data_IF_982626065249
#
_entry.id   IF_982626065249
#
_cell.length_a   1.000
_cell.length_b   1.000
_cell.length_c   1.000
_cell.angle_alpha   90.00
_cell.angle_beta   90.00
_cell.angle_gamma   90.00
#
_symmetry.space_group_name_H-M   'P 1'
#
loop_
_entity.id
_entity.type
_entity.pdbx_description
1 polymer ?
#
# COMPACT_ATOMS: atom_id res chain seq x y z
N UNK A 1 2.39 30.51 -19.43
CA UNK A 1 1.88 29.80 -19.90
C UNK A 1 0.96 30.19 -21.18
N UNK A 2 1.06 29.47 -22.40
CA UNK A 2 0.46 30.14 -23.32
C UNK A 2 -0.62 29.04 -23.84
N UNK A 3 -1.89 28.90 -24.27
CA UNK A 3 -3.29 28.12 -24.98
C UNK A 3 -3.84 28.30 -25.78
N UNK A 4 -4.58 27.51 -26.47
CA UNK A 4 -6.27 27.90 -27.19
C UNK A 4 -6.58 26.88 -26.91
N UNK A 5 -7.58 27.06 -27.41
CA UNK A 5 -9.11 26.39 -27.48
C UNK A 5 -9.54 25.88 -28.48
N UNK A 6 -9.60 24.73 -28.97
CA UNK A 6 -9.23 24.35 -30.55
C UNK A 6 -11.05 23.17 -30.45
N UNK A 7 -12.01 23.47 -30.97
CA UNK A 7 -12.61 22.49 -31.05
C UNK A 7 -13.53 22.44 -29.23
N UNK A 8 -13.72 23.09 -28.77
CA UNK A 8 -13.67 23.02 -27.05
C UNK A 8 -12.73 22.30 -26.02
N UNK A 9 -11.78 22.18 -26.98
CA UNK A 9 -10.56 21.23 -25.81
C UNK A 9 -9.32 22.29 -25.93
N UNK A 10 -9.14 22.57 -25.07
CA UNK A 10 -7.73 23.15 -24.11
C UNK A 10 -6.07 22.46 -25.21
N UNK A 11 -5.65 23.39 -25.81
CA UNK A 11 -4.48 22.83 -26.44
C UNK A 11 -3.16 23.76 -26.06
N UNK A 12 -1.87 23.06 -25.06
CA UNK A 12 -1.18 24.07 -24.45
C UNK A 12 0.20 24.54 -25.71
N UNK A 13 0.22 25.56 -25.92
CA UNK A 13 1.59 25.99 -27.25
C UNK A 13 2.86 24.79 -27.06
N UNK A 14 3.12 24.30 -27.32
CA UNK A 14 4.14 23.09 -27.47
C UNK A 14 5.52 23.75 -27.77
N UNK A 15 6.50 23.27 -27.02
CA UNK A 15 7.75 23.44 -27.48
C UNK A 15 8.53 23.99 -29.04
N UNK A 16 7.90 23.49 -29.47
CA UNK A 16 8.24 23.00 -30.79
C UNK A 16 6.87 22.89 -32.10
N UNK A 17 7.05 24.14 -33.03
CA UNK A 17 6.20 24.07 -33.78
C UNK A 17 6.66 24.08 -35.12
N UNK A 18 5.71 23.38 -35.80
CA UNK A 18 5.98 23.16 -37.52
C UNK A 18 4.87 23.76 -38.05
N UNK A 19 5.02 24.11 -39.21
CA UNK A 19 4.27 25.45 -40.07
C UNK A 19 3.64 24.21 -41.31
N UNK A 20 2.65 24.23 -42.08
CA UNK A 20 2.25 23.72 -42.88
C UNK A 20 3.05 23.79 -44.21
N UNK A 21 4.46 24.61 -44.32
CA UNK A 21 5.24 24.37 -45.48
C UNK A 21 6.66 23.58 -44.86
N UNK A 22 6.77 22.88 -43.90
CA UNK A 22 7.31 22.13 -43.63
C UNK A 22 8.69 23.36 -42.17
N UNK A 23 8.66 24.54 -42.49
CA UNK A 23 9.39 25.26 -41.35
C UNK A 23 9.09 25.15 -40.34
N UNK A 24 10.25 24.64 -39.05
CA UNK A 24 10.12 24.60 -37.79
C UNK A 24 10.65 25.71 -36.80
N UNK A 25 10.27 26.19 -35.93
CA UNK A 25 10.15 27.01 -35.19
C UNK A 25 10.70 26.26 -33.37
N UNK A 26 11.82 26.46 -32.65
CA UNK A 26 12.11 25.61 -31.85
C UNK A 26 11.84 26.83 -30.79
N UNK A 27 11.46 26.72 -29.70
CA UNK A 27 11.04 27.52 -28.30
C UNK A 27 9.71 28.65 -28.06
N UNK A 28 8.43 27.66 -29.68
CA UNK A 28 7.85 28.47 -30.23
C UNK A 28 6.70 28.79 -28.88
N UNK A 29 6.81 27.82 -27.78
CA UNK A 29 5.97 28.49 -26.57
C UNK A 29 6.21 29.56 -25.59
N UNK A 30 7.29 30.10 -25.93
CA UNK A 30 7.93 31.72 -25.86
C UNK A 30 7.90 32.48 -26.79
N UNK A 31 7.71 32.64 -27.96
CA UNK A 31 7.51 33.50 -28.81
C UNK A 31 6.12 34.23 -28.58
N UNK A 32 6.12 35.51 -28.06
CA UNK A 32 4.54 35.76 -27.67
C UNK A 32 3.78 36.38 -28.92
N UNK A 33 5.10 36.77 -30.04
CA UNK A 33 4.57 37.36 -30.96
C UNK A 33 3.86 36.51 -32.11
N UNK A 34 4.72 35.04 -32.12
CA UNK A 34 4.30 34.29 -32.92
C UNK A 34 2.90 33.74 -32.42
N UNK A 35 2.96 33.40 -31.05
CA UNK A 35 1.96 32.80 -30.37
C UNK A 35 0.22 33.71 -30.47
N UNK A 36 0.54 34.92 -30.25
CA UNK A 36 -0.29 35.54 -30.66
C UNK A 36 -1.28 35.83 -31.98
N UNK A 37 0.02 35.66 -33.18
CA UNK A 37 -0.53 35.63 -34.47
C UNK A 37 -1.42 34.19 -34.69
N UNK A 38 -0.95 32.97 -34.11
CA UNK A 38 -1.25 31.62 -34.25
C UNK A 38 -2.99 31.69 -33.27
N UNK A 39 -2.98 32.11 -32.89
CA UNK A 39 -4.67 32.33 -31.72
C UNK A 39 -4.16 31.70 -30.74
N UNK A 40 -2.68 31.61 -30.13
CA UNK A 40 -2.45 31.43 -28.72
C UNK A 40 -2.68 32.81 -27.89
N UNK A 41 -3.00 32.30 -26.22
CA UNK A 41 -3.41 33.42 -25.39
C UNK A 41 -2.77 32.84 -24.23
N UNK A 42 -2.64 33.66 -23.64
CA UNK A 42 -1.92 33.86 -22.01
C UNK A 42 -3.14 32.98 -20.73
N UNK A 43 -2.46 31.86 -20.59
CA UNK A 43 -3.37 30.87 -19.33
C UNK A 43 -3.33 31.49 -18.24
N UNK A 44 -3.93 32.03 -17.82
CA UNK A 44 -4.15 32.76 -16.30
C UNK A 44 -4.55 30.86 -15.16
N UNK A 45 -3.60 30.68 -14.80
CA UNK A 45 -3.88 28.85 -13.98
C UNK A 45 -4.36 29.68 -12.37
N UNK A 46 -4.87 28.33 -12.01
CA UNK A 46 -5.30 28.75 -10.75
C UNK A 46 -4.27 28.60 -9.62
N UNK A 47 -3.82 29.58 -8.94
CA UNK A 47 -3.01 29.79 -7.72
C UNK A 47 -3.15 29.03 -6.99
N UNK A 48 -3.76 28.00 -5.91
CA UNK A 48 -3.51 27.56 -5.27
C UNK A 48 -2.99 25.68 -5.47
N UNK A 49 -2.12 25.33 -4.91
CA UNK A 49 -0.99 24.13 -4.95
C UNK A 49 -1.97 23.00 -5.38
N UNK A 50 -1.90 22.26 -6.01
CA UNK A 50 -2.62 20.30 -6.38
C UNK A 50 -2.66 19.80 -5.03
N UNK A 51 -3.79 19.78 -4.50
CA UNK A 51 -3.62 18.56 -3.69
C UNK A 51 -3.41 17.23 -4.36
N UNK A 52 -2.49 16.81 -4.19
CA UNK A 52 -1.94 15.36 -4.66
C UNK A 52 -2.63 14.03 -4.28
N UNK A 53 -3.49 14.29 -3.33
CA UNK A 53 -4.58 13.19 -3.05
C UNK A 53 -5.69 12.90 -3.92
N UNK A 54 -5.78 14.25 -4.13
CA UNK A 54 -7.15 14.07 -5.16
C UNK A 54 -7.20 14.27 -6.27
N UNK A 55 -7.95 13.91 -7.65
CA UNK A 55 -7.82 14.36 -8.51
C UNK A 55 -8.96 15.16 -9.06
N UNK A 56 -8.43 16.13 -10.45
CA UNK A 56 -9.24 16.98 -10.67
C UNK A 56 -9.58 17.42 -11.83
N UNK A 57 -10.60 17.85 -12.28
CA UNK A 57 -11.18 18.08 -13.74
C UNK A 57 -10.87 19.18 -14.17
N UNK A 58 -9.90 19.49 -15.17
CA UNK A 58 -9.42 21.00 -16.00
C UNK A 58 -10.83 21.32 -16.63
N UNK A 59 -11.23 22.82 -16.88
CA UNK A 59 -11.85 23.24 -17.63
C UNK A 59 -11.08 24.57 -17.87
N UNK A 60 -11.59 25.46 -18.74
CA UNK A 60 -10.78 26.10 -19.74
C UNK A 60 -11.23 27.19 -20.29
N UNK A 61 -11.59 28.01 -20.06
CA UNK A 61 -12.90 29.36 -20.69
C UNK A 61 -12.18 30.49 -21.17
N UNK A 62 -12.34 31.30 -22.67
CA UNK A 62 -11.64 32.27 -22.84
C UNK A 62 -12.40 33.45 -22.54
N UNK A 63 -11.65 34.49 -21.52
CA UNK A 63 -12.50 35.76 -21.70
C UNK A 63 -11.49 36.45 -21.56
N UNK A 64 -11.81 38.44 -21.82
CA UNK A 64 -11.21 39.54 -21.80
C UNK A 64 -9.22 39.34 -22.50
N UNK A 65 -9.45 38.53 -23.59
CA UNK A 65 -8.26 37.95 -24.34
C UNK A 65 -7.15 37.20 -23.46
N UNK A 66 -7.51 36.10 -22.39
CA UNK A 66 -7.29 35.10 -21.91
C UNK A 66 -7.56 33.99 -21.71
N UNK A 67 -7.03 32.70 -21.41
CA UNK A 67 -7.77 31.55 -20.88
C UNK A 67 -7.19 31.48 -19.50
N UNK A 68 -8.52 31.25 -18.80
CA UNK A 68 -9.21 30.96 -17.61
C UNK A 68 -8.74 29.50 -17.16
N UNK A 69 -8.06 28.98 -16.06
CA UNK A 69 -8.02 27.50 -16.01
C UNK A 69 -9.16 27.64 -14.71
N UNK A 70 -9.81 26.83 -14.39
CA UNK A 70 -10.74 26.10 -13.07
C UNK A 70 -10.67 24.63 -13.53
N UNK A 71 -11.08 24.63 -11.85
CA UNK A 71 -10.42 22.87 -12.16
C UNK A 71 -11.59 22.41 -10.38
N UNK A 72 -12.24 21.18 -10.94
CA UNK A 72 -13.45 20.70 -9.93
C UNK A 72 -12.69 19.36 -9.66
N UNK A 73 -13.47 18.85 -8.57
CA UNK A 73 -12.69 17.53 -7.64
C UNK A 73 -13.88 16.90 -8.83
N UNK A 74 -13.27 15.58 -9.29
CA UNK A 74 -13.59 14.56 -10.38
C UNK A 74 -14.58 13.39 -9.45
N UNK A 75 -15.48 14.04 -9.26
CA UNK A 75 -16.54 12.53 -8.59
C UNK A 75 -16.94 11.70 -9.34
N UNK A 76 -16.37 11.08 -10.47
CA UNK A 76 -16.96 10.09 -11.38
C UNK A 76 -17.27 8.64 -10.71
N UNK A 77 -18.06 8.08 -11.19
CA UNK A 77 -18.01 6.43 -10.26
C UNK A 77 -16.64 5.76 -10.99
N UNK A 78 -16.38 5.82 -12.00
CA UNK A 78 -15.23 4.80 -12.28
C UNK A 78 -14.18 5.41 -11.60
N UNK A 79 -14.14 6.81 -11.39
CA UNK A 79 -12.41 7.47 -10.63
C UNK A 79 -12.72 7.01 -8.84
N UNK A 80 -13.85 6.87 -8.69
CA UNK A 80 -14.24 6.23 -6.78
C UNK A 80 -13.40 4.73 -7.10
N UNK A 81 -13.61 4.10 -8.28
CA UNK A 81 -13.33 2.63 -7.97
C UNK A 81 -11.52 2.04 -7.95
N UNK A 82 -11.21 3.55 -8.87
CA UNK A 82 -10.03 3.57 -9.50
C UNK A 82 -9.06 4.24 -7.99
N UNK A 83 -9.86 4.97 -7.22
CA UNK A 83 -9.22 5.75 -5.93
C UNK A 83 -9.39 4.35 -5.02
N UNK A 84 -10.38 3.90 -4.87
CA UNK A 84 -10.75 2.36 -3.89
C UNK A 84 -9.45 1.46 -4.14
N UNK A 85 -9.37 1.18 -5.48
CA UNK A 85 -7.97 -0.13 -5.72
C UNK A 85 -6.66 0.46 -5.37
N UNK A 86 -6.69 1.82 -5.29
CA UNK A 86 -5.25 2.60 -5.42
C UNK A 86 -5.33 2.26 -3.69
N UNK A 87 -6.00 2.94 -2.71
CA UNK A 87 -6.23 3.04 -1.39
C UNK A 87 -6.12 1.47 -0.65
N UNK A 88 -6.34 0.50 -1.12
CA UNK A 88 -5.89 -0.99 -1.20
C UNK A 88 -4.78 -1.09 -1.38
N UNK A 89 -4.34 -0.98 -2.47
CA UNK A 89 -3.12 -1.12 -2.76
C UNK A 89 -1.86 -0.83 -1.85
N UNK A 90 -2.31 0.60 -1.34
CA UNK A 90 -1.29 1.13 -0.19
C UNK A 90 -1.68 0.96 0.96
N UNK A 91 -2.68 0.21 1.56
CA UNK A 91 -2.47 -0.45 2.88
C UNK A 91 -1.83 -1.58 2.78
N UNK A 92 -1.80 -2.88 1.19
CA UNK A 92 -0.98 -3.42 1.48
C UNK A 92 0.50 -3.60 1.15
N UNK A 93 0.82 -2.00 1.13
CA UNK A 93 2.30 -1.92 0.95
C UNK A 93 2.75 -1.24 2.48
N UNK A 94 1.81 -0.66 3.26
CA UNK A 94 1.99 -0.25 4.88
C UNK A 94 2.00 -1.02 5.26
N UNK A 95 1.34 -2.35 5.30
CA UNK A 95 1.23 -3.52 6.04
C UNK A 95 2.86 -4.12 5.89
N UNK A 96 3.43 -4.15 4.25
CA UNK A 96 4.60 -4.83 4.14
C UNK A 96 5.68 -3.97 5.13
N UNK A 97 5.47 -2.76 4.99
CA UNK A 97 6.42 -1.60 5.46
C UNK A 97 6.43 -1.93 7.28
N UNK A 98 4.91 -1.73 7.72
CA UNK A 98 4.76 -1.95 9.25
C UNK A 98 5.46 -3.42 9.91
N UNK A 99 5.48 -4.59 9.15
CA UNK A 99 5.77 -5.56 9.23
C UNK A 99 7.44 -5.61 9.33
N UNK A 100 7.80 -5.05 8.64
CA UNK A 100 9.70 -4.98 8.61
C UNK A 100 9.98 -3.86 9.47
N UNK A 101 9.58 -2.93 10.00
CA UNK A 101 9.47 -2.07 10.97
C UNK A 101 9.78 -2.75 12.35
N UNK A 102 8.41 -3.80 12.54
CA UNK A 102 8.20 -4.22 13.87
C UNK A 102 8.81 -5.86 14.00
N UNK A 103 9.50 -6.22 13.98
CA UNK A 103 10.49 -7.51 14.05
C UNK A 103 9.43 -8.20 15.70
N UNK A 104 9.13 -9.40 15.67
CA UNK A 104 9.13 -10.15 16.94
C UNK A 104 9.93 -9.96 17.97
N UNK A 105 9.64 -10.17 19.02
CA UNK A 105 10.90 -10.40 20.07
C UNK A 105 10.36 -11.42 20.97
N UNK A 106 11.01 -12.22 20.79
CA UNK A 106 11.03 -13.69 21.60
C UNK A 106 12.10 -14.83 22.15
N UNK A 107 11.77 -15.39 23.05
CA UNK A 107 12.90 -15.72 24.09
C UNK A 107 12.67 -17.72 23.81
N UNK A 108 12.25 -17.88 22.45
CA UNK A 108 12.08 -19.26 22.03
C UNK A 108 13.11 -19.72 21.65
N UNK A 109 14.36 -19.26 21.35
CA UNK A 109 15.64 -19.68 21.43
C UNK A 109 16.35 -19.74 22.61
N UNK A 110 16.79 -20.84 23.40
CA UNK A 110 17.41 -20.75 24.62
C UNK A 110 17.40 -19.74 25.27
N UNK A 111 15.97 -19.50 25.93
CA UNK A 111 15.02 -18.37 26.64
C UNK A 111 16.18 -16.54 26.38
N UNK A 112 16.85 -16.74 25.56
CA UNK A 112 16.85 -15.12 25.18
C UNK A 112 16.49 -14.68 24.51
N UNK A 113 16.00 -13.08 24.99
CA UNK A 113 15.11 -12.12 24.03
C UNK A 113 16.16 -12.02 22.69
N UNK A 114 15.45 -12.14 21.32
CA UNK A 114 15.99 -11.79 20.28
C UNK A 114 15.11 -11.07 19.53
N UNK A 115 15.14 -10.70 18.00
CA UNK A 115 14.53 -10.11 17.09
C UNK A 115 14.35 -10.80 15.97
N UNK A 116 13.33 -11.07 15.65
CA UNK A 116 12.44 -12.00 14.65
C UNK A 116 12.12 -11.58 13.32
N UNK A 117 12.32 -11.18 12.22
CA UNK A 117 11.49 -10.46 11.34
C UNK A 117 10.66 -11.56 10.94
N UNK A 118 9.14 -10.51 10.24
CA UNK A 118 8.71 -11.49 10.28
C UNK A 118 7.35 -10.80 8.87
N UNK A 119 8.21 -10.35 8.25
CA UNK A 119 7.71 -10.34 6.49
C UNK A 119 7.18 -11.46 6.07
N UNK A 120 6.54 -11.38 5.29
CA UNK A 120 5.71 -12.42 4.50
C UNK A 120 6.68 -13.45 4.23
N UNK A 121 7.65 -13.15 3.05
CA UNK A 121 8.78 -14.35 2.96
C UNK A 121 9.48 -14.89 3.92
N UNK A 122 9.42 -14.60 5.20
CA UNK A 122 10.04 -14.82 6.68
C UNK A 122 9.30 -16.00 7.30
N UNK A 123 7.68 -15.53 7.24
CA UNK A 123 6.32 -16.24 7.48
C UNK A 123 6.63 -17.65 6.62
N UNK A 124 7.04 -17.03 5.04
CA UNK A 124 6.57 -18.52 4.06
C UNK A 124 8.20 -19.23 4.41
N UNK A 125 9.28 -18.93 4.72
CA UNK A 125 10.32 -19.76 5.02
C UNK A 125 10.65 -20.23 6.03
N UNK A 126 10.09 -20.04 7.16
CA UNK A 126 9.90 -20.48 8.47
C UNK A 126 8.48 -21.59 8.39
N UNK A 127 7.39 -21.66 7.79
CA UNK A 127 6.38 -22.50 7.45
C UNK A 127 6.94 -24.13 6.74
N UNK A 128 8.00 -23.26 5.65
CA UNK A 128 8.31 -24.40 4.41
C UNK A 128 9.41 -24.82 5.48
N UNK A 129 10.51 -24.44 6.45
CA UNK A 129 11.22 -25.12 6.96
C UNK A 129 10.55 -26.28 8.16
N UNK A 130 9.63 -26.13 9.00
CA UNK A 130 8.34 -27.15 10.16
C UNK A 130 8.11 -28.11 9.10
N UNK A 131 7.27 -27.69 7.73
CA UNK A 131 6.89 -28.71 6.74
C UNK A 131 7.78 -29.60 6.37
N UNK A 132 9.35 -28.90 5.85
CA UNK A 132 10.32 -29.72 5.49
C UNK A 132 10.85 -30.94 6.73
N UNK A 133 10.71 -30.67 8.03
CA UNK A 133 11.47 -31.01 8.95
C UNK A 133 10.10 -32.32 9.38
N UNK A 134 9.06 -31.61 9.39
CA UNK A 134 8.34 -32.83 9.31
C UNK A 134 7.71 -34.05 8.49
N UNK A 135 7.68 -33.68 7.24
CA UNK A 135 7.86 -34.52 5.98
C UNK A 135 9.20 -35.26 6.26
N UNK A 136 10.60 -35.34 6.67
CA UNK A 136 12.00 -35.85 6.48
C UNK A 136 11.92 -36.71 8.34
N UNK A 137 10.74 -36.31 9.34
CA UNK A 137 10.52 -36.76 10.69
C UNK A 137 10.01 -37.68 10.61
N UNK A 138 8.51 -37.61 9.61
CA UNK A 138 7.39 -38.57 9.95
C UNK A 138 7.93 -40.39 9.69
N UNK A 139 8.79 -40.42 9.02
CA UNK A 139 8.99 -42.25 9.05
C UNK A 139 9.83 -42.90 10.23
N UNK A 140 10.53 -41.85 10.88
CA UNK A 140 11.49 -42.10 11.99
C UNK A 140 10.16 -42.02 12.92
N UNK A 141 9.16 -41.37 13.00
CA UNK A 141 7.95 -40.75 14.15
C UNK A 141 7.27 -42.41 13.92
N UNK A 142 6.50 -43.22 12.67
CA UNK A 142 6.06 -43.92 12.23
C UNK A 142 6.84 -45.28 13.13
N UNK A 143 8.05 -45.37 13.09
CA UNK A 143 9.31 -45.97 13.45
C UNK A 143 9.15 -46.11 15.39
N UNK A 144 8.01 -45.44 15.68
CA UNK A 144 8.19 -45.30 17.38
C UNK A 144 9.35 -44.00 17.88
N UNK A 145 9.99 -43.03 17.21
CA UNK A 145 10.61 -42.20 17.68
C UNK A 145 10.21 -41.18 18.80
N UNK A 146 10.22 -40.35 19.43
CA UNK A 146 9.46 -39.31 19.56
C UNK A 146 9.94 -38.27 18.94
N UNK A 147 9.30 -37.33 18.78
CA UNK A 147 9.95 -36.22 17.85
C UNK A 147 10.48 -35.33 18.45
N UNK A 148 10.74 -35.12 19.90
CA UNK A 148 12.00 -34.58 20.69
C UNK A 148 13.52 -34.86 20.50
N UNK A 149 13.61 -36.47 19.68
CA UNK A 149 14.66 -37.15 19.92
C UNK A 149 15.02 -37.56 18.16
N UNK A 150 14.45 -36.83 17.54
CA UNK A 150 14.83 -36.89 15.92
C UNK A 150 15.94 -35.68 15.63
N UNK A 151 16.97 -36.24 15.78
CA UNK A 151 18.63 -35.32 15.40
C UNK A 151 18.39 -35.00 13.90
N UNK A 152 17.00 -34.12 13.43
CA UNK A 152 17.59 -33.50 11.90
C UNK A 152 17.72 -32.20 11.94
N UNK A 153 18.79 -31.43 11.33
CA UNK A 153 19.31 -30.48 11.15
C UNK A 153 17.99 -29.53 10.39
N UNK A 154 17.84 -28.37 11.71
CA UNK A 154 17.14 -27.06 11.29
C UNK A 154 18.03 -26.26 11.82
N UNK A 155 18.00 -25.32 10.65
CA UNK A 155 18.95 -23.98 10.85
C UNK A 155 18.34 -22.70 10.66
N UNK A 156 18.07 -21.66 11.49
CA UNK A 156 17.80 -20.58 11.60
C UNK A 156 18.69 -19.60 12.54
N UNK A 157 17.67 -17.92 12.00
CA UNK A 157 18.31 -17.21 12.66
C UNK A 157 17.49 -16.05 13.05
N UNK A 158 17.99 -15.28 14.22
CA UNK A 158 17.49 -14.23 14.42
C UNK A 158 17.65 -13.06 13.45
N UNK A 159 17.30 -11.92 13.49
CA UNK A 159 17.38 -10.73 12.61
C UNK A 159 19.09 -10.13 13.21
N UNK A 160 20.26 -10.04 12.05
CA UNK A 160 21.25 -10.00 12.65
C UNK A 160 22.36 -10.91 13.02
N UNK A 161 21.64 -11.87 13.56
CA UNK A 161 22.70 -12.72 13.71
C UNK A 161 22.75 -13.79 12.31
N UNK A 162 23.99 -15.20 12.53
CA UNK A 162 24.27 -15.83 11.63
C UNK A 162 22.81 -17.07 11.96
N UNK A 163 22.92 -17.69 10.88
CA UNK A 163 21.84 -18.75 11.19
C UNK A 163 22.76 -20.26 11.54
N UNK A 164 22.19 -20.43 13.03
CA UNK A 164 22.68 -21.46 13.62
C UNK A 164 21.70 -22.94 13.99
N UNK A 165 21.93 -23.45 14.73
CA UNK A 165 21.22 -25.26 14.65
C UNK A 165 19.87 -24.90 15.81
N UNK A 166 18.75 -25.65 15.45
CA UNK A 166 17.73 -25.16 16.19
C UNK A 166 17.12 -26.62 16.64
N UNK A 167 16.36 -26.56 17.49
CA UNK A 167 15.68 -28.00 17.89
C UNK A 167 13.48 -27.62 17.32
N UNK A 168 13.30 -28.72 16.77
CA UNK A 168 12.03 -28.90 16.73
C UNK A 168 11.22 -27.74 17.26
N UNK A 169 11.16 -28.24 18.68
CA UNK A 169 10.53 -27.66 19.72
C UNK A 169 10.69 -25.94 19.95
N UNK A 170 11.62 -25.47 19.49
CA UNK A 170 12.28 -24.04 19.14
C UNK A 170 11.61 -23.38 18.19
N UNK A 171 11.98 -23.87 17.21
CA UNK A 171 11.25 -23.42 15.66
C UNK A 171 10.19 -23.81 15.78
N UNK A 172 9.45 -24.22 16.28
CA UNK A 172 7.77 -24.66 16.10
C UNK A 172 7.33 -23.40 17.31
N UNK A 173 7.69 -23.85 17.80
CA UNK A 173 7.22 -22.13 19.02
C UNK A 173 7.78 -20.90 18.29
N UNK A 174 8.91 -20.95 17.94
CA UNK A 174 8.82 -19.23 17.33
C UNK A 174 7.55 -19.46 16.09
N UNK A 175 7.14 -20.33 15.11
CA UNK A 175 6.22 -20.41 14.46
C UNK A 175 5.08 -20.14 14.74
N UNK A 176 4.54 -20.71 16.03
CA UNK A 176 3.27 -20.42 16.92
C UNK A 176 3.44 -18.79 17.39
N UNK A 177 4.58 -18.04 17.84
CA UNK A 177 4.22 -16.70 18.28
C UNK A 177 4.51 -15.89 17.08
N UNK A 178 4.92 -15.88 16.18
CA UNK A 178 4.91 -15.82 14.82
C UNK A 178 3.84 -15.18 14.28
N UNK A 179 2.67 -16.34 14.04
CA UNK A 179 1.23 -16.50 13.37
C UNK A 179 0.78 -15.64 14.23
N UNK A 180 0.52 -15.45 15.71
CA UNK A 180 -0.05 -14.87 16.88
C UNK A 180 0.17 -13.81 17.03
N UNK A 181 1.39 -13.07 16.25
CA UNK A 181 1.73 -11.75 16.39
C UNK A 181 0.99 -11.18 15.16
N UNK A 182 1.39 -11.53 14.06
CA UNK A 182 0.97 -11.71 12.62
C UNK A 182 -0.20 -11.35 12.54
N UNK A 183 -1.40 -12.54 13.15
CA UNK A 183 -2.69 -12.45 12.31
C UNK A 183 -3.10 -11.59 12.72
N UNK A 184 -3.70 -10.89 13.69
CA UNK A 184 -4.30 -9.23 14.17
C UNK A 184 -4.03 -8.53 13.35
N UNK A 185 -2.73 -8.36 12.82
CA UNK A 185 -2.06 -7.11 11.82
C UNK A 185 -2.49 -7.13 10.73
N UNK A 186 -2.93 -8.61 9.83
CA UNK A 186 -3.46 -8.96 8.62
C UNK A 186 -5.00 -8.66 9.13
N UNK A 187 -5.32 -9.22 9.90
CA UNK A 187 -6.92 -8.64 10.05
C UNK A 187 -7.21 -7.45 9.74
N UNK A 188 -6.49 -6.54 10.66
CA UNK A 188 -6.82 -5.35 10.78
C UNK A 188 -6.35 -4.18 9.24
N UNK A 189 -5.49 -5.31 8.48
CA UNK A 189 -5.34 -4.96 7.50
C UNK A 189 -6.54 -5.33 5.91
N UNK A 190 -7.46 -6.22 6.17
CA UNK A 190 -8.38 -6.61 5.89
C UNK A 190 -9.85 -5.70 6.08
N UNK A 191 -9.64 -5.38 7.14
CA UNK A 191 -10.85 -4.26 7.93
C UNK A 191 -10.20 -3.28 7.23
N UNK A 192 -9.27 -2.77 7.00
CA UNK A 192 -9.31 -1.45 6.46
C UNK A 192 -9.69 -1.11 4.61
N UNK A 193 -9.47 -2.73 4.09
CA UNK A 193 -9.75 -3.00 2.84
C UNK A 193 -11.48 -2.81 2.70
N UNK A 194 -12.01 -3.45 3.85
CA UNK A 194 -13.35 -3.46 3.67
C UNK A 194 -13.96 -2.19 3.95
N UNK A 195 -13.35 -1.41 5.03
CA UNK A 195 -14.18 0.10 5.22
C UNK A 195 -13.75 0.89 4.07
N UNK A 196 -12.85 0.67 3.00
CA UNK A 196 -12.46 1.14 1.99
C UNK A 196 -13.55 0.99 0.94
N UNK A 197 -13.46 -0.34 0.64
CA UNK A 197 -15.11 -0.63 -0.03
C UNK A 197 -15.99 -0.11 0.21
N UNK A 198 -16.62 -0.01 1.51
CA UNK A 198 -18.01 0.51 1.41
C UNK A 198 -18.20 1.84 1.16
N UNK A 199 -17.07 2.87 1.22
CA UNK A 199 -17.35 4.02 0.68
C UNK A 199 -17.77 4.22 -0.52
N UNK A 200 -18.88 5.63 -0.10
CA UNK A 200 -19.64 5.45 -1.43
C UNK A 200 -18.84 7.47 -2.22
N UNK A 201 -18.26 7.85 -1.30
CA UNK A 201 -18.21 8.99 -2.45
C UNK A 201 -15.96 9.75 -1.67
N UNK A 202 -15.65 9.94 -2.72
CA UNK A 202 -14.48 10.45 -2.27
C UNK A 202 -13.47 11.09 -1.73
N UNK A 203 -14.38 12.10 -0.68
CA UNK A 203 -14.02 12.52 -0.05
C UNK A 203 -13.73 11.77 1.59
N UNK A 204 -14.98 10.94 1.90
CA UNK A 204 -14.80 9.90 3.01
C UNK A 204 -13.56 8.41 2.71
N UNK A 205 -12.98 8.29 1.44
CA UNK A 205 -12.03 7.80 1.64
C UNK A 205 -10.82 8.31 1.79
N UNK A 206 -10.61 9.66 1.81
CA UNK A 206 -9.52 10.47 1.92
C UNK A 206 -9.29 10.99 3.27
N UNK A 207 -10.80 10.95 3.69
CA UNK A 207 -11.19 10.87 5.76
C UNK A 207 -10.18 9.59 6.13
N UNK A 208 -10.34 8.50 5.59
CA UNK A 208 -9.58 7.29 6.50
C UNK A 208 -8.37 7.38 6.48
N UNK A 209 -8.03 7.28 8.06
CA UNK A 209 -6.66 6.80 8.46
C UNK A 209 -6.16 5.31 8.54
N UNK A 210 -5.68 5.40 7.57
CA UNK A 210 -4.93 4.17 6.91
C UNK A 210 -3.79 3.66 7.52
N UNK A 211 -3.27 4.42 8.02
CA UNK A 211 -1.85 4.56 8.81
C UNK A 211 -1.71 3.02 10.08
N UNK A 212 -1.02 2.34 10.03
CA UNK A 212 -0.62 1.23 10.81
C UNK A 212 0.05 1.79 11.62
N UNK A 213 -0.57 1.76 13.50
CA UNK A 213 0.29 1.55 14.64
C UNK A 213 -0.23 0.69 15.27
N UNK A 214 0.69 0.40 16.36
CA UNK A 214 0.35 -0.60 17.55
C UNK A 214 -1.09 -0.35 18.25
N UNK A 215 -1.15 1.32 18.88
CA UNK A 215 -2.34 1.72 19.21
C UNK A 215 -3.62 1.13 18.34
N UNK A 216 -3.83 1.55 17.19
CA UNK A 216 -4.47 1.23 16.56
C UNK A 216 -4.85 -0.46 16.32
N UNK A 217 -4.05 -1.08 15.84
CA UNK A 217 -4.22 -2.84 15.70
C UNK A 217 -4.63 -3.02 17.23
N UNK A 218 -3.95 -2.36 18.25
CA UNK A 218 -4.85 -3.18 19.89
C UNK A 218 -6.24 -2.63 20.25
N UNK A 219 -6.39 -1.28 19.43
CA UNK A 219 -7.86 -1.14 19.69
C UNK A 219 -8.96 -1.60 18.69
N UNK A 220 -8.45 -1.87 17.74
CA UNK A 220 -9.35 -3.00 16.30
C UNK A 220 -9.19 -4.07 17.47
N UNK A 221 -8.46 -5.52 17.96
CA UNK A 221 -8.22 -6.17 18.70
C UNK A 221 -9.18 -6.08 19.96
N UNK A 222 -9.28 -5.06 20.84
CA UNK A 222 -10.45 -4.84 21.89
C UNK A 222 -11.46 -5.11 21.69
N UNK A 223 -11.79 -4.18 20.71
CA UNK A 223 -13.30 -3.58 19.53
C UNK A 223 -14.20 -5.26 19.27
N UNK A 224 -13.02 -6.45 18.53
CA UNK A 224 -13.74 -7.25 18.29
C UNK A 224 -14.06 -8.26 19.23
N UNK A 225 -12.69 -8.18 20.59
CA UNK A 225 -13.37 -9.03 21.82
C UNK A 225 -14.63 -8.84 22.11
N UNK A 226 -15.28 -7.56 22.38
CA UNK A 226 -16.14 -7.08 22.95
C UNK A 226 -17.61 -7.44 22.13
N UNK A 227 -17.32 -7.46 21.11
CA UNK A 227 -18.39 -7.73 20.21
C UNK A 227 -19.23 -9.39 20.30
N UNK A 228 -17.98 -10.20 20.12
CA UNK A 228 -17.64 -11.65 20.37
C UNK A 228 -18.76 -11.88 21.84
N UNK A 229 -18.23 -11.41 22.76
CA UNK A 229 -19.03 -11.56 24.10
C UNK A 229 -20.67 -10.96 24.39
N UNK A 230 -20.77 -10.48 23.27
CA UNK A 230 -22.55 -9.47 23.19
C UNK A 230 -23.27 -10.34 22.41
N UNK A 231 -23.06 -11.60 21.74
CA UNK A 231 -24.00 -12.62 20.92
C UNK A 231 -24.60 -13.24 22.08
N UNK A 232 -26.53 -13.33 22.30
CA UNK A 232 -27.32 -13.45 22.87
C UNK A 232 -27.12 -15.41 23.37
N UNK A 233 -26.32 -15.76 23.70
CA UNK A 233 -26.75 -17.57 23.67
C UNK A 233 -28.32 -17.71 24.53
N UNK A 234 -29.42 -17.43 23.07
CA UNK A 234 -30.75 -18.01 23.18
C UNK A 234 -30.16 -19.41 22.93
N UNK A 235 -30.54 -20.46 23.39
CA UNK A 235 -31.35 -21.35 24.20
C UNK A 235 -32.74 -21.48 24.28
#
# INVERSE_FOLDING_TARGET
MYGKIVDGVFKEAPETYTFGNGYTVTNFNNDTALLAELGYKEVVRFDVPEDTRFRYIYTYEERDGKIYESRELDTSEELLDDLKARRIAQTREDLARYLEENPLVSSCKGGVEKKYTVTLEKQNQLTSTVADFLSNALPIILAGTPIEQIDLPIYWNAQGDICEKWTYGEIYQLKNEMMSYVRPIVEYQRYLEKTIMEQEAQDKIYELDCHFTRDKIDKFIASRNEEVTEEPTDI
#
